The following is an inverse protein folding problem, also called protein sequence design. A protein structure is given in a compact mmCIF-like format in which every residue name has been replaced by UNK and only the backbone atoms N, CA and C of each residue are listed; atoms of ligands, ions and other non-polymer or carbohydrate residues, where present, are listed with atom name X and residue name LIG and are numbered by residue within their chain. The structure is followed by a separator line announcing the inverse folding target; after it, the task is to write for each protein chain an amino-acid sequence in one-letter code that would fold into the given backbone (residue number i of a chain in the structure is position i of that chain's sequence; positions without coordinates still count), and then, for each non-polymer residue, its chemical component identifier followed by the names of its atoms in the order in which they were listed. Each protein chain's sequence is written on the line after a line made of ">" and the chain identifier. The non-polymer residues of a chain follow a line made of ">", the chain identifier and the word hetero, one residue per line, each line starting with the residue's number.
data_IF_937320466313
#
_entry.id   IF_937320466313
#
_cell.length_a   1.000
_cell.length_b   1.000
_cell.length_c   1.000
_cell.angle_alpha   90.00
_cell.angle_beta   90.00
_cell.angle_gamma   90.00
#
_symmetry.space_group_name_H-M   'P 1'
#
loop_
_entity.id
_entity.type
_entity.pdbx_description
1 polymer ?
#
# COMPACT_ATOMS: atom_id res chain seq x y z
N UNK A 1 -26.34 9.97 5.14
CA UNK A 1 -24.70 10.10 5.24
C UNK A 1 -24.57 8.73 4.50
N UNK A 2 -23.59 8.82 4.08
CA UNK A 2 -22.73 7.48 3.70
C UNK A 2 -21.56 7.17 4.51
N UNK A 3 -22.18 5.88 5.07
CA UNK A 3 -21.22 5.03 5.90
C UNK A 3 -19.96 4.07 5.65
N UNK A 4 -19.23 3.90 6.07
CA UNK A 4 -18.20 2.81 5.96
C UNK A 4 -17.98 2.00 6.96
N UNK A 5 -18.36 0.76 6.80
CA UNK A 5 -18.14 -0.38 7.98
C UNK A 5 -17.03 -1.15 7.89
N UNK A 6 -16.36 -1.46 8.76
CA UNK A 6 -14.83 -2.64 8.56
C UNK A 6 -15.45 -3.37 9.65
N UNK A 7 -15.84 -4.98 9.17
CA UNK A 7 -15.93 -6.05 10.11
C UNK A 7 -14.94 -6.83 10.43
N UNK A 8 -14.77 -7.35 11.53
CA UNK A 8 -13.40 -8.51 11.68
C UNK A 8 -13.96 -9.92 11.02
N UNK A 9 -13.46 -10.40 10.39
CA UNK A 9 -14.20 -11.96 9.87
C UNK A 9 -13.38 -12.80 11.06
N UNK A 10 -13.86 -13.93 11.59
CA UNK A 10 -13.44 -14.41 12.37
C UNK A 10 -12.81 -15.45 11.42
N UNK A 11 -10.81 -15.44 12.36
CA UNK A 11 -10.50 -17.10 11.33
C UNK A 11 -11.07 -18.17 11.59
N UNK A 12 -11.44 -19.26 10.69
CA UNK A 12 -11.90 -20.41 11.08
C UNK A 12 -11.17 -21.82 12.06
N UNK A 13 -10.20 -21.42 12.35
CA UNK A 13 -9.11 -21.67 12.68
C UNK A 13 -8.10 -20.85 14.27
N UNK A 14 -8.18 -21.09 15.42
CA UNK A 14 -6.97 -20.48 16.12
C UNK A 14 -5.38 -20.75 15.74
N UNK A 15 -4.57 -20.14 15.29
CA UNK A 15 -3.65 -20.62 14.90
C UNK A 15 -2.81 -20.32 16.56
N UNK A 16 -2.32 -21.49 16.39
CA UNK A 16 -0.84 -21.37 17.06
C UNK A 16 -0.40 -20.46 16.76
N UNK A 17 0.84 -20.21 17.68
CA UNK A 17 1.80 -19.12 17.59
C UNK A 17 2.00 -18.61 16.46
N UNK A 18 1.50 -17.91 15.65
CA UNK A 18 2.10 -17.64 13.87
C UNK A 18 3.65 -17.40 13.68
N UNK A 19 4.26 -18.63 12.75
CA UNK A 19 5.09 -18.67 12.64
C UNK A 19 6.50 -17.34 12.42
N UNK A 20 5.54 -16.10 11.96
CA UNK A 20 6.58 -14.91 11.92
C UNK A 20 6.55 -14.02 13.40
N UNK A 21 5.79 -14.42 14.40
CA UNK A 21 5.80 -13.83 15.51
C UNK A 21 6.75 -14.38 16.83
N UNK A 22 8.03 -12.87 16.91
CA UNK A 22 8.83 -13.17 18.13
C UNK A 22 8.26 -12.93 18.90
N UNK A 23 8.06 -13.67 20.22
CA UNK A 23 7.41 -13.74 21.51
C UNK A 23 6.27 -14.08 21.84
N UNK A 24 5.65 -13.74 22.69
CA UNK A 24 4.36 -14.62 23.34
C UNK A 24 3.40 -13.25 24.22
N UNK A 25 3.14 -12.06 24.38
CA UNK A 25 3.13 -11.34 22.97
C UNK A 25 3.54 -11.23 21.95
N UNK A 26 3.61 -11.01 20.69
CA UNK A 26 4.33 -10.78 20.27
C UNK A 26 5.25 -9.29 20.05
N UNK A 27 6.55 -9.25 19.99
CA UNK A 27 7.52 -8.06 20.48
C UNK A 27 8.14 -7.73 19.03
N UNK A 28 8.31 -8.70 18.24
CA UNK A 28 9.00 -8.50 16.91
C UNK A 28 8.16 -9.61 15.78
N UNK A 29 8.99 -9.36 14.32
CA UNK A 29 8.12 -10.33 13.49
C UNK A 29 9.76 -11.40 12.96
N UNK A 30 9.42 -12.29 12.21
CA UNK A 30 10.66 -12.73 11.53
C UNK A 30 9.94 -13.50 9.70
N UNK A 31 10.99 -13.31 8.82
CA UNK A 31 10.41 -14.01 7.95
C UNK A 31 10.86 -15.27 8.26
N UNK A 32 9.96 -16.69 8.26
CA UNK A 32 9.63 -17.85 8.48
C UNK A 32 10.20 -18.64 7.51
N UNK A 33 10.25 -17.96 6.16
CA UNK A 33 10.96 -18.69 4.94
C UNK A 33 12.19 -19.52 4.78
N UNK A 34 13.08 -20.36 5.04
CA UNK A 34 14.27 -20.62 4.71
C UNK A 34 15.05 -19.87 3.55
N UNK A 35 14.25 -19.45 2.23
CA UNK A 35 14.68 -18.84 1.23
C UNK A 35 15.05 -17.23 1.25
N UNK A 36 14.49 -16.66 2.59
CA UNK A 36 14.71 -15.80 3.40
C UNK A 36 15.59 -15.15 3.60
N UNK A 37 16.75 -14.16 2.89
CA UNK A 37 17.85 -14.16 3.51
C UNK A 37 18.06 -12.45 4.02
N UNK A 38 18.55 -11.88 4.59
CA UNK A 38 18.43 -10.99 5.44
C UNK A 38 19.52 -9.53 4.91
N UNK A 39 19.90 -9.81 3.50
CA UNK A 39 21.01 -9.42 2.85
C UNK A 39 20.85 -7.77 2.97
N UNK A 40 20.74 -6.95 4.09
CA UNK A 40 20.81 -5.51 4.13
C UNK A 40 21.47 -5.02 4.96
N UNK A 41 22.74 -5.73 5.64
CA UNK A 41 24.15 -5.11 6.44
C UNK A 41 24.32 -3.73 6.00
N UNK A 42 24.94 -2.98 6.63
CA UNK A 42 25.67 -1.33 6.01
C UNK A 42 26.41 -1.49 5.32
N UNK A 43 27.18 -2.40 5.18
CA UNK A 43 28.80 -2.37 3.99
C UNK A 43 27.94 -2.65 2.50
N UNK A 44 26.31 -3.73 2.66
CA UNK A 44 25.71 -4.12 1.55
C UNK A 44 24.83 -3.06 0.74
N UNK A 45 24.54 -1.94 1.76
CA UNK A 45 23.86 -0.73 1.56
C UNK A 45 25.17 0.12 0.56
N UNK A 46 25.43 0.25 1.64
CA UNK A 46 26.87 1.03 0.88
C UNK A 46 27.34 0.16 -0.54
N UNK A 47 27.62 -1.02 -0.70
CA UNK A 47 28.17 -1.26 -1.96
C UNK A 47 27.04 -1.11 -3.07
N UNK A 48 25.20 -1.55 -2.52
CA UNK A 48 24.48 -1.00 -3.62
C UNK A 48 24.34 0.21 -4.40
N UNK A 49 24.84 1.18 -3.21
CA UNK A 49 25.11 2.15 -3.71
C UNK A 49 26.02 2.88 -4.41
N UNK A 50 27.11 2.43 -4.02
CA UNK A 50 28.29 2.96 -4.11
C UNK A 50 29.28 1.70 -5.29
N UNK A 51 28.55 0.61 -5.46
CA UNK A 51 29.63 -0.54 -5.66
C UNK A 51 29.45 -0.21 -7.24
N UNK A 52 29.95 -0.78 -8.14
CA UNK A 52 30.44 -0.83 -9.94
C UNK A 52 29.49 -1.79 -10.54
N UNK A 53 29.20 -3.08 -9.92
CA UNK A 53 28.11 -3.95 -10.67
C UNK A 53 27.07 -3.35 -10.68
N UNK A 54 26.29 -2.58 -11.43
CA UNK A 54 24.89 -2.35 -11.37
C UNK A 54 24.24 -2.93 -12.76
N UNK A 55 23.69 -4.12 -12.25
CA UNK A 55 22.92 -5.00 -13.16
C UNK A 55 21.54 -3.69 -13.17
N UNK A 56 21.02 -2.55 -13.54
CA UNK A 56 20.21 -1.38 -13.77
C UNK A 56 20.55 -2.36 -15.70
N UNK A 57 19.17 -2.56 -16.08
CA UNK A 57 18.75 -2.52 -17.55
C UNK A 57 19.32 -0.69 -17.50
N UNK A 58 19.74 0.07 -18.63
CA UNK A 58 20.10 1.03 -18.61
C UNK A 58 18.54 2.12 -19.09
N UNK A 59 18.86 3.37 -18.13
CA UNK A 59 17.83 4.28 -17.79
C UNK A 59 17.70 4.28 -19.38
N UNK A 60 16.79 4.52 -20.50
CA UNK A 60 16.98 5.05 -21.62
C UNK A 60 17.25 6.52 -21.36
N UNK A 61 18.15 7.17 -22.22
CA UNK A 61 18.15 8.69 -22.66
C UNK A 61 17.14 9.30 -22.91
N UNK A 62 16.24 8.60 -23.46
CA UNK A 62 15.06 9.11 -23.85
C UNK A 62 13.55 9.03 -23.20
N UNK A 63 13.04 9.64 -23.12
CA UNK A 63 11.56 9.43 -22.22
C UNK A 63 10.40 8.78 -23.48
N UNK A 64 10.55 8.47 -24.74
CA UNK A 64 10.13 8.10 -25.78
C UNK A 64 10.30 6.30 -25.95
N UNK A 65 11.12 6.11 -25.15
CA UNK A 65 11.83 4.47 -24.60
C UNK A 65 10.89 4.03 -23.52
N UNK A 66 10.43 4.99 -22.61
CA UNK A 66 10.00 4.57 -21.14
C UNK A 66 8.29 4.16 -21.58
N UNK A 67 7.97 3.57 -20.77
CA UNK A 67 6.32 3.17 -21.06
C UNK A 67 5.85 4.21 -21.18
N UNK A 68 5.05 4.83 -22.30
CA UNK A 68 4.01 6.06 -22.39
C UNK A 68 3.02 5.98 -21.53
N UNK A 69 3.22 7.45 -20.44
CA UNK A 69 2.35 7.61 -19.08
C UNK A 69 0.69 8.21 -20.05
N UNK A 70 -0.36 7.39 -19.45
CA UNK A 70 -1.78 8.06 -20.23
C UNK A 70 -2.55 8.58 -19.08
N UNK A 71 -3.42 9.74 -19.42
CA UNK A 71 -4.51 9.78 -18.62
C UNK A 71 -5.19 9.03 -18.53
N UNK A 72 -5.88 8.82 -17.34
CA UNK A 72 -6.78 7.97 -17.11
C UNK A 72 -8.12 8.39 -17.41
N UNK A 73 -8.70 7.35 -18.13
CA UNK A 73 -10.22 7.44 -18.10
C UNK A 73 -10.96 7.30 -17.24
N UNK A 74 -10.97 6.81 -16.10
CA UNK A 74 -11.91 6.22 -15.36
C UNK A 74 -12.27 5.26 -15.91
N UNK A 75 -12.34 4.38 -16.76
CA UNK A 75 -13.16 3.39 -17.56
C UNK A 75 -14.60 3.69 -18.15
N UNK A 76 -14.68 4.92 -18.60
CA UNK A 76 -15.37 5.61 -19.37
C UNK A 76 -16.11 4.63 -20.02
N UNK A 77 -15.33 3.81 -20.80
CA UNK A 77 -16.00 2.26 -21.73
C UNK A 77 -16.79 1.45 -21.61
N UNK A 78 -15.90 1.43 -20.27
CA UNK A 78 -16.67 -0.45 -19.55
C UNK A 78 -17.01 0.24 -18.00
N UNK A 79 -17.83 0.81 -17.65
CA UNK A 79 -18.75 1.31 -16.38
C UNK A 79 -19.08 -0.23 -16.01
N UNK A 80 -18.74 -0.19 -14.21
CA UNK A 80 -19.40 -1.56 -13.35
C UNK A 80 -18.71 -2.55 -13.60
N UNK A 81 -17.64 -2.92 -14.64
CA UNK A 81 -16.75 -3.62 -14.30
C UNK A 81 -15.78 -3.92 -12.98
N UNK A 82 -15.02 -4.85 -13.09
CA UNK A 82 -13.52 -5.15 -12.39
C UNK A 82 -12.96 -4.44 -12.94
N UNK A 83 -11.92 -3.42 -12.63
CA UNK A 83 -10.72 -2.74 -13.07
C UNK A 83 -10.00 -2.46 -12.65
N UNK A 84 -8.58 -2.19 -12.67
CA UNK A 84 -7.46 -1.78 -12.03
C UNK A 84 -6.64 -0.79 -12.98
N UNK A 85 -6.86 0.27 -12.58
CA UNK A 85 -6.01 1.81 -12.53
C UNK A 85 -4.48 1.62 -12.62
N UNK A 86 -3.40 1.87 -13.02
CA UNK A 86 -2.33 1.88 -13.04
C UNK A 86 -1.11 3.08 -12.86
N UNK A 87 -1.02 3.38 -11.52
CA UNK A 87 -0.07 4.70 -11.51
C UNK A 87 1.49 5.27 -10.99
N UNK A 88 1.54 3.51 -11.87
CA UNK A 88 3.48 3.91 -11.33
C UNK A 88 4.22 2.96 -10.68
N UNK A 89 4.80 1.98 -10.60
CA UNK A 89 5.50 1.11 -9.25
C UNK A 89 4.44 0.47 -8.99
N UNK A 90 4.15 0.13 -7.87
CA UNK A 90 3.20 -1.08 -7.05
C UNK A 90 1.49 0.07 -6.48
N UNK A 91 1.45 1.41 -7.16
CA UNK A 91 0.30 2.04 -7.10
C UNK A 91 -0.61 1.80 -7.93
N UNK A 92 -1.68 1.25 -7.52
CA UNK A 92 -2.96 0.92 -8.24
C UNK A 92 -4.34 1.70 -7.45
N UNK A 93 -5.18 2.06 -8.24
CA UNK A 93 -6.61 1.70 -8.02
C UNK A 93 -7.57 0.73 -8.74
N UNK A 94 -7.67 0.11 -7.31
CA UNK A 94 -8.68 -1.28 -7.70
C UNK A 94 -10.15 -0.60 -7.67
N UNK A 95 -10.86 -0.98 -8.89
CA UNK A 95 -12.68 -1.03 -8.69
C UNK A 95 -13.18 -2.20 -8.24
N UNK A 96 -14.01 -2.79 -7.94
CA UNK A 96 -14.66 -3.98 -8.07
C UNK A 96 -15.75 -4.00 -9.26
N UNK A 97 -16.43 -5.08 -9.34
CA UNK A 97 -17.63 -4.40 -10.05
C UNK A 97 -18.22 -4.12 -9.15
N UNK A 98 -19.42 -2.99 -9.69
CA UNK A 98 -20.58 -2.51 -9.62
C UNK A 98 -21.79 -3.19 -8.74
N UNK A 99 -22.38 -3.16 -7.64
CA UNK A 99 -23.37 -4.26 -6.97
C UNK A 99 -24.66 -3.71 -7.69
N UNK A 100 -25.38 -4.39 -8.16
CA UNK A 100 -27.26 -4.05 -8.87
C UNK A 100 -27.38 -2.75 -7.92
N UNK A 101 -27.45 -1.85 -8.75
CA UNK A 101 -28.25 -0.52 -8.30
C UNK A 101 -27.34 0.87 -8.02
N UNK A 102 -26.03 0.31 -7.54
CA UNK A 102 -24.63 1.03 -6.70
C UNK A 102 -24.47 1.94 -8.50
N UNK A 103 -23.59 3.23 -8.46
CA UNK A 103 -23.51 3.65 -9.17
C UNK A 103 -21.91 3.30 -9.43
N UNK A 104 -21.22 2.92 -8.86
CA UNK A 104 -19.82 1.96 -8.94
C UNK A 104 -19.28 0.99 -8.01
N UNK A 105 -17.91 0.37 -8.23
CA UNK A 105 -17.90 -0.62 -7.49
C UNK A 105 -16.95 0.10 -6.16
N UNK A 106 -16.44 -1.42 -5.43
CA UNK A 106 -15.64 -0.17 -4.12
C UNK A 106 -14.35 -0.29 -4.72
N UNK A 107 -13.83 1.04 -4.41
CA UNK A 107 -12.70 1.55 -4.69
C UNK A 107 -11.43 1.57 -3.33
N UNK A 108 -10.20 0.45 -4.32
CA UNK A 108 -9.26 0.42 -3.02
C UNK A 108 -8.10 0.81 -3.45
N UNK A 109 -7.21 1.82 -3.18
CA UNK A 109 -6.33 1.79 -3.59
C UNK A 109 -4.53 1.26 -2.96
N UNK A 110 -4.42 0.80 -3.23
CA UNK A 110 -3.20 0.49 -2.91
C UNK A 110 -2.07 0.77 -3.08
N UNK A 111 -0.81 1.26 -2.24
CA UNK A 111 0.38 1.39 -1.67
C UNK A 111 0.74 3.29 -2.60
N UNK A 112 -0.24 4.02 -2.77
CA UNK A 112 -0.18 5.43 -2.94
C UNK A 112 0.97 6.22 -2.87
N UNK A 113 1.60 6.71 -4.22
CA UNK A 113 2.88 7.24 -4.30
C UNK A 113 2.54 8.37 -5.30
N UNK A 114 2.70 9.36 -4.65
CA UNK A 114 2.68 10.82 -5.78
C UNK A 114 4.23 11.44 -5.75
N UNK A 115 4.68 11.50 -4.96
CA UNK A 115 5.88 12.35 -4.05
C UNK A 115 7.16 11.77 -5.85
N UNK A 116 7.97 12.98 -6.08
CA UNK A 116 8.64 12.90 -6.93
C UNK A 116 9.56 12.11 -6.74
N UNK A 117 10.31 12.14 -5.45
CA UNK A 117 11.37 11.36 -4.90
C UNK A 117 10.60 10.44 -3.85
N UNK A 118 11.13 9.02 -3.55
CA UNK A 118 11.04 8.41 -2.39
C UNK A 118 12.15 8.65 -1.33
N UNK A 119 11.77 8.44 -0.14
CA UNK A 119 12.71 8.40 0.96
C UNK A 119 12.65 9.85 2.17
N UNK A 120 13.66 9.87 3.55
CA UNK A 120 13.34 10.61 4.28
C UNK A 120 13.08 11.97 3.58
N UNK A 121 11.91 12.70 4.26
CA UNK A 121 11.75 13.54 3.81
C UNK A 121 11.36 14.45 2.90
N UNK A 122 11.56 13.33 1.58
CA UNK A 122 11.11 13.81 0.22
C UNK A 122 12.63 14.58 -0.07
N UNK A 123 13.59 14.15 0.37
CA UNK A 123 15.02 14.68 -0.01
C UNK A 123 15.90 14.09 -0.54
N UNK A 124 16.24 13.24 0.24
CA UNK A 124 17.35 11.81 -0.17
C UNK A 124 16.30 10.87 -0.82
N UNK A 125 16.57 9.83 -2.07
CA UNK A 125 16.43 8.65 -2.30
C UNK A 125 16.28 8.96 -3.52
N UNK A 126 15.19 7.55 -4.30
CA UNK A 126 15.55 7.45 -5.63
C UNK A 126 14.03 8.84 -6.41
N UNK A 127 14.37 9.29 -7.14
CA UNK A 127 13.95 10.15 -7.70
C UNK A 127 12.85 9.50 -9.29
N UNK A 128 11.59 9.65 -9.21
CA UNK A 128 11.16 8.39 -10.17
C UNK A 128 11.23 9.24 -11.44
N UNK A 129 11.50 7.98 -12.96
CA UNK A 129 11.82 8.24 -14.01
C UNK A 129 10.38 8.71 -15.05
N UNK A 130 9.43 7.81 -14.74
CA UNK A 130 7.99 8.69 -15.28
C UNK A 130 7.07 9.22 -14.13
N UNK A 131 6.70 10.62 -14.42
CA UNK A 131 5.48 11.14 -13.73
C UNK A 131 4.20 10.50 -13.59
N UNK A 132 3.43 11.28 -12.92
CA UNK A 132 2.13 10.26 -12.39
C UNK A 132 1.35 10.71 -13.36
N UNK A 133 -0.15 9.40 -13.86
CA UNK A 133 -0.98 9.70 -15.13
C UNK A 133 -1.62 10.78 -14.84
N UNK A 134 -1.54 10.96 -13.55
CA UNK A 134 -2.82 12.47 -13.39
C UNK A 134 -2.07 13.14 -11.94
N UNK A 135 -2.62 14.40 -11.78
CA UNK A 135 -2.55 14.98 -9.89
C UNK A 135 -3.17 13.88 -8.89
N UNK A 136 -2.88 13.98 -7.57
CA UNK A 136 -3.26 13.60 -6.42
C UNK A 136 -4.68 14.01 -6.30
N UNK A 137 -5.12 15.36 -6.70
CA UNK A 137 -6.64 15.71 -7.22
C UNK A 137 -7.47 15.33 -8.12
N UNK A 138 -6.71 14.76 -9.24
CA UNK A 138 -7.98 14.40 -9.88
C UNK A 138 -8.05 12.41 -9.62
N UNK A 139 -7.84 11.94 -8.49
CA UNK A 139 -7.94 10.73 -8.20
C UNK A 139 -9.40 10.72 -7.45
N UNK A 140 -10.22 9.57 -7.90
CA UNK A 140 -11.51 9.66 -7.75
C UNK A 140 -11.58 9.14 -6.01
N UNK A 141 -13.31 9.44 -5.70
CA UNK A 141 -12.90 8.83 -4.40
C UNK A 141 -12.73 8.01 -4.31
N UNK A 142 -12.10 7.02 -3.23
CA UNK A 142 -11.50 5.89 -2.42
C UNK A 142 -12.36 5.56 -1.33
N UNK A 143 -12.38 4.36 -1.09
CA UNK A 143 -13.43 3.75 0.13
C UNK A 143 -12.44 3.06 1.16
N UNK A 144 -10.70 2.48 0.95
CA UNK A 144 -10.07 1.62 0.95
C UNK A 144 -8.58 2.24 0.69
N UNK A 145 -7.38 2.08 1.40
CA UNK A 145 -6.08 2.05 1.12
C UNK A 145 -5.40 1.18 1.93
N UNK A 146 -4.91 0.71 0.95
CA UNK A 146 -4.29 -1.08 1.44
C UNK A 146 -2.54 -0.47 1.30
N UNK A 147 -1.79 -1.17 2.57
CA UNK A 147 -0.18 -0.34 2.27
C UNK A 147 -0.04 -1.84 3.01
N UNK A 148 1.02 -2.25 1.78
CA UNK A 148 1.45 -3.79 1.56
C UNK A 148 2.69 -3.93 2.58
N UNK A 149 3.54 -2.75 2.63
CA UNK A 149 4.65 -2.41 3.87
C UNK A 149 4.89 -0.67 3.52
N UNK A 150 5.86 -0.33 4.89
CA UNK A 150 6.68 0.95 5.27
C UNK A 150 7.53 1.60 5.32
N UNK A 151 7.62 0.98 3.51
CA UNK A 151 8.80 1.71 3.13
C UNK A 151 8.35 2.81 2.32
N UNK A 152 9.45 3.75 1.33
CA UNK A 152 9.23 4.89 1.60
C UNK A 152 8.35 5.00 0.12
N UNK A 153 8.59 3.96 -0.93
CA UNK A 153 8.00 3.60 -2.75
C UNK A 153 6.18 3.08 -2.54
N UNK A 154 6.15 2.50 -0.97
CA UNK A 154 4.94 1.95 -0.46
C UNK A 154 3.81 2.90 0.02
N UNK A 155 4.52 3.87 1.19
CA UNK A 155 3.69 4.35 1.60
C UNK A 155 4.58 6.10 1.61
N UNK A 156 3.59 6.99 0.99
CA UNK A 156 3.89 8.33 0.91
C UNK A 156 3.08 9.14 1.81
N UNK A 157 3.63 9.99 2.89
CA UNK A 157 3.11 10.86 3.68
C UNK A 157 2.56 11.67 2.92
N UNK A 158 2.38 12.87 2.21
CA UNK A 158 1.91 13.89 1.47
C UNK A 158 0.87 12.77 1.04
N UNK A 159 0.99 11.78 0.16
CA UNK A 159 -0.25 11.18 -0.51
C UNK A 159 -1.14 11.21 -0.03
N UNK A 160 -0.98 10.51 1.62
CA UNK A 160 -2.05 9.70 2.73
C UNK A 160 -2.36 11.19 3.22
N UNK A 161 -1.76 11.81 3.28
CA UNK A 161 -2.71 13.18 4.42
C UNK A 161 -3.46 13.65 3.59
N UNK A 162 -3.23 13.81 2.07
CA UNK A 162 -3.90 14.62 1.29
C UNK A 162 -4.96 14.01 0.71
N UNK A 163 -5.31 12.50 1.22
CA UNK A 163 -6.03 11.75 0.61
C UNK A 163 -6.99 11.94 2.01
N UNK A 164 -6.63 11.95 2.92
CA UNK A 164 -7.52 12.19 4.15
C UNK A 164 -8.03 13.38 4.64
N UNK A 165 -7.30 14.33 4.27
CA UNK A 165 -7.95 15.46 4.83
C UNK A 165 -8.98 16.35 3.56
N UNK A 166 -8.76 15.98 2.44
CA UNK A 166 -9.36 15.85 1.02
C UNK A 166 -10.99 15.39 1.39
N UNK A 167 -10.64 13.95 1.64
CA UNK A 167 -12.05 13.40 2.00
C UNK A 167 -13.70 13.89 1.56
N UNK A 168 -14.59 13.53 1.12
CA UNK A 168 -15.56 13.97 0.96
C UNK A 168 -16.77 12.93 1.99
N UNK A 169 -16.31 11.56 1.65
CA UNK A 169 -16.16 10.73 2.42
C UNK A 169 -15.83 9.46 2.88
N UNK A 170 -16.32 9.09 4.22
CA UNK A 170 -15.48 8.20 5.19
C UNK A 170 -14.75 7.35 4.24
N UNK A 171 -13.24 6.89 4.51
CA UNK A 171 -11.94 6.31 3.77
C UNK A 171 -11.46 5.50 4.96
N UNK A 172 -10.94 4.49 4.77
CA UNK A 172 -10.22 3.35 5.93
C UNK A 172 -9.11 2.52 5.15
N UNK A 173 -8.08 3.06 6.29
CA UNK A 173 -6.41 2.54 5.94
C UNK A 173 -6.63 1.08 6.37
N UNK A 174 -5.73 0.35 5.66
CA UNK A 174 -5.43 -1.33 6.21
C UNK A 174 -4.25 -1.37 6.08
N UNK A 175 -2.86 -1.83 6.88
CA UNK A 175 -1.51 -1.85 6.77
C UNK A 175 -1.47 -3.01 7.56
N UNK A 176 0.09 -3.73 7.59
CA UNK A 176 0.34 -4.67 8.41
C UNK A 176 0.73 -4.37 10.03
N UNK A 177 0.87 -5.73 10.70
CA UNK A 177 1.14 -4.72 12.51
C UNK A 177 2.34 -4.33 12.51
N UNK A 178 2.01 -3.35 13.20
CA UNK A 178 2.70 -1.82 13.93
C UNK A 178 3.13 -0.85 12.68
N UNK A 179 2.46 -0.73 12.14
CA UNK A 179 2.46 0.44 10.78
C UNK A 179 1.06 1.41 11.32
N UNK A 180 0.01 1.13 11.98
CA UNK A 180 -0.72 1.92 12.72
C UNK A 180 -0.44 2.91 13.43
N UNK A 181 0.73 3.20 14.18
CA UNK A 181 1.12 4.30 14.68
C UNK A 181 1.63 5.25 13.99
N UNK A 182 2.50 4.55 12.96
CA UNK A 182 2.94 5.40 11.86
C UNK A 182 1.18 6.20 11.55
N UNK A 183 0.42 5.86 10.59
CA UNK A 183 -0.57 6.40 10.51
C UNK A 183 -1.29 7.63 11.41
N UNK A 184 -1.19 7.28 12.70
CA UNK A 184 -1.64 8.23 13.79
C UNK A 184 -0.85 9.51 14.15
N UNK A 185 0.34 9.14 13.95
CA UNK A 185 1.67 10.22 14.09
C UNK A 185 1.24 11.05 12.89
N UNK A 186 0.87 10.28 11.33
CA UNK A 186 0.71 11.36 10.75
C UNK A 186 -0.86 11.88 10.15
N UNK A 187 -1.12 11.96 11.51
CA UNK A 187 -2.99 12.88 11.66
C UNK A 187 -3.72 12.25 10.73
N UNK A 188 -3.94 10.69 11.11
CA UNK A 188 -4.99 9.91 10.59
C UNK A 188 -6.23 9.49 11.92
N UNK A 189 -6.93 9.55 11.82
CA UNK A 189 -8.08 9.02 13.16
C UNK A 189 -7.62 7.73 13.53
N UNK A 190 -7.35 7.19 14.66
CA UNK A 190 -7.02 5.92 14.78
C UNK A 190 -8.49 4.80 14.98
N UNK A 191 -9.87 5.22 14.86
CA UNK A 191 -10.90 4.25 14.04
C UNK A 191 -10.60 4.19 12.34
N UNK A 192 -10.07 5.29 11.83
CA UNK A 192 -9.93 4.75 10.68
C UNK A 192 -8.69 3.96 10.22
N UNK A 193 -8.16 3.69 10.71
CA UNK A 193 -6.95 2.56 10.31
C UNK A 193 -7.12 1.68 11.45
N UNK A 194 -7.01 0.22 10.46
CA UNK A 194 -6.54 -1.23 10.76
C UNK A 194 -5.23 -2.08 10.47
N UNK A 195 -4.80 -2.56 11.68
CA UNK A 195 -4.04 -3.23 11.20
C UNK A 195 -4.54 -4.76 11.07
N UNK A 196 -3.82 -5.66 10.38
CA UNK A 196 -3.91 -6.78 9.64
C UNK A 196 -2.83 -7.59 9.79
N UNK A 197 -2.96 -9.15 10.84
CA UNK A 197 -1.58 -9.65 11.08
C UNK A 197 -2.14 -10.76 9.77
N UNK A 198 -1.39 -11.59 9.24
CA UNK A 198 -1.14 -12.66 8.23
C UNK A 198 -2.74 -13.70 8.27
N UNK A 199 -2.83 -13.63 7.74
CA UNK A 199 -4.36 -14.27 7.46
C UNK A 199 -5.64 -13.53 8.46
N UNK A 200 -5.64 -12.73 8.93
CA UNK A 200 -6.68 -11.66 8.78
C UNK A 200 -7.20 -11.13 7.88
N UNK A 201 -8.49 -11.54 7.98
CA UNK A 201 -9.88 -10.76 7.07
C UNK A 201 -10.67 -9.48 7.60
N UNK A 202 -10.98 -9.08 6.48
CA UNK A 202 -12.00 -7.79 7.23
C UNK A 202 -13.36 -7.93 5.78
N UNK A 203 -14.50 -7.49 6.12
CA UNK A 203 -15.03 -7.17 5.50
C UNK A 203 -15.79 -5.71 5.72
N UNK A 204 -15.36 -4.92 4.20
CA UNK A 204 -15.76 -3.21 4.20
C UNK A 204 -16.91 -3.37 3.31
N UNK A 205 -17.87 -2.93 3.84
CA UNK A 205 -18.89 -2.60 3.28
C UNK A 205 -19.15 -0.97 3.53
N UNK A 206 -19.58 -0.45 2.30
CA UNK A 206 -20.12 0.69 1.91
C UNK A 206 -21.09 1.05 1.46
N UNK A 207 -21.91 1.88 2.43
CA UNK A 207 -23.42 2.25 1.87
C UNK A 207 -23.43 3.08 0.28
N UNK A 208 -24.61 2.28 -0.09
CA UNK A 208 -24.96 2.43 -1.68
C UNK A 208 -23.76 1.82 -2.61
N UNK A 209 -22.66 2.05 -2.15
CA UNK A 209 -21.77 0.79 -3.26
C UNK A 209 -21.82 -0.95 -3.22
N UNK A 210 -21.29 -1.07 -1.91
CA UNK A 210 -21.38 -2.31 -1.69
C UNK A 210 -20.39 -3.45 -1.21
N UNK A 211 -19.88 -4.49 -0.95
CA UNK A 211 -18.86 -4.94 -0.09
C UNK A 211 -17.41 -5.32 -0.63
N UNK A 212 -16.48 -5.34 -0.11
CA UNK A 212 -15.44 -6.30 -0.57
C UNK A 212 -14.93 -6.71 0.69
N UNK A 213 -13.98 -8.21 0.28
CA UNK A 213 -13.47 -8.64 1.69
C UNK A 213 -12.44 -8.56 1.11
N UNK A 214 -11.65 -7.94 2.21
CA UNK A 214 -9.70 -7.93 2.20
C UNK A 214 -9.19 -9.34 3.07
N UNK A 215 -7.91 -9.61 2.93
CA UNK A 215 -7.17 -10.44 3.41
C UNK A 215 -6.14 -10.29 3.29
N UNK A 216 -5.07 -10.17 4.31
CA UNK A 216 -3.89 -10.24 4.92
C UNK A 216 -3.17 -11.32 4.49
N UNK A 217 -2.23 -11.14 3.33
CA UNK A 217 -1.74 -12.85 3.20
C UNK A 217 0.05 -12.19 3.24
N UNK A 218 0.62 -13.48 3.73
CA UNK A 218 1.73 -13.60 3.59
C UNK A 218 2.50 -13.39 2.50
N UNK A 219 3.68 -12.19 2.99
CA UNK A 219 5.08 -11.62 1.88
C UNK A 219 6.26 -11.95 1.85
N UNK A 220 7.16 -12.69 1.59
CA UNK A 220 8.40 -12.89 1.88
C UNK A 220 9.29 -11.66 1.33
N UNK A 221 8.83 -10.03 2.33
CA UNK A 221 9.62 -8.71 2.34
C UNK A 221 10.44 -8.32 3.78
N UNK A 222 11.34 -7.44 3.54
CA UNK A 222 11.06 -6.61 5.01
C UNK A 222 10.56 -5.53 4.82
N UNK A 223 10.25 -4.59 6.33
CA UNK A 223 9.54 -3.09 6.50
C UNK A 223 10.51 -2.43 7.17
N UNK A 224 10.23 -0.88 7.25
CA UNK A 224 11.68 -0.04 7.63
C UNK A 224 11.69 1.36 7.14
N UNK A 225 11.58 2.15 8.05
CA UNK A 225 12.03 3.75 6.91
C UNK A 225 13.20 4.30 7.58
N UNK A 226 13.47 4.04 8.45
CA UNK A 226 15.12 4.13 9.01
C UNK A 226 15.95 3.04 9.36
N UNK A 227 17.53 3.49 8.42
CA UNK A 227 17.96 1.75 8.25
C UNK A 227 18.15 0.82 9.66
N UNK A 228 17.41 1.23 10.54
CA UNK A 228 17.17 0.15 11.79
C UNK A 228 16.12 -0.77 11.13
N UNK A 229 16.21 -2.06 11.15
CA UNK A 229 15.79 -2.89 10.19
C UNK A 229 14.49 -3.05 11.77
N UNK A 230 13.44 -2.79 11.49
CA UNK A 230 12.12 -3.59 12.20
C UNK A 230 11.10 -4.30 10.93
N UNK A 231 11.72 -5.70 11.60
CA UNK A 231 11.28 -6.60 10.50
C UNK A 231 9.71 -6.46 10.94
N UNK A 232 8.92 -6.22 10.19
CA UNK A 232 7.73 -5.96 10.46
C UNK A 232 7.02 -6.61 9.39
N UNK A 233 5.82 -7.22 9.75
CA UNK A 233 4.97 -8.09 8.37
C UNK A 233 4.46 -7.00 7.34
N UNK A 234 5.30 -7.47 6.10
CA UNK A 234 4.66 -6.98 4.81
C UNK A 234 3.05 -8.05 4.55
N UNK A 235 2.34 -7.31 4.01
CA UNK A 235 1.03 -8.09 3.30
C UNK A 235 0.13 -7.06 2.49
N UNK A 236 0.06 -6.93 1.07
CA UNK A 236 -1.02 -7.10 0.60
C UNK A 236 -1.08 -7.53 -1.06
#
# INVERSE_FOLDING_TARGET
>A
MSSLVVTSIPREKALEKPAHHIGSPPTAFTNPWPSFDSHHSIPQMLSTRFGRERNFVPVPNTREELVPVRKPDWGADKPHTLRATWFGHASFLLETAAAPGASRGVRILADPVFAERVGPWGLVGPKRFSPTPCKLEEVPEVDAVIISHNHYDHLDVDTIKHLYSSRKRPIHFFCGLNVRSWFIASGIEPEDVTELDWWDSVEIKVTDIGSVRLTCTPAQHFSGRTGMFEIMLSAF
#
